data_IF_587043127774
#
_entry.id   IF_587043127774
#
_cell.length_a   1.000
_cell.length_b   1.000
_cell.length_c   1.000
_cell.angle_alpha   90.00
_cell.angle_beta   90.00
_cell.angle_gamma   90.00
#
_symmetry.space_group_name_H-M   'P 1'
#
loop_
_entity.id
_entity.type
_entity.pdbx_description
1 polymer ?
#
# COMPACT_ATOMS: atom_id res chain seq x y z
N UNK A 1 -33.09 23.90 16.61
CA UNK A 1 -31.68 25.23 16.17
C UNK A 1 -31.82 25.59 14.79
N UNK A 2 -32.01 26.64 14.77
CA UNK A 2 -32.70 27.16 13.25
C UNK A 2 -31.00 27.59 12.65
N UNK A 3 -30.86 27.87 11.37
CA UNK A 3 -29.73 28.10 11.18
C UNK A 3 -29.36 29.54 10.78
N UNK A 4 -29.72 30.61 11.30
CA UNK A 4 -29.93 31.64 12.01
C UNK A 4 -28.96 31.88 13.03
N UNK A 5 -28.98 30.83 14.27
CA UNK A 5 -28.15 31.32 15.29
C UNK A 5 -27.09 30.18 15.20
N UNK A 6 -27.03 29.56 14.30
CA UNK A 6 -25.68 28.88 13.92
C UNK A 6 -24.42 30.10 13.04
N UNK A 7 -25.06 31.28 12.40
CA UNK A 7 -24.45 32.25 11.67
C UNK A 7 -24.30 33.12 12.73
N UNK A 8 -24.76 33.28 13.96
CA UNK A 8 -24.84 34.28 15.03
C UNK A 8 -23.23 33.91 15.97
N UNK A 9 -23.00 32.66 15.82
CA UNK A 9 -21.91 32.28 16.61
C UNK A 9 -20.51 32.41 16.33
N UNK A 10 -20.53 32.56 15.15
CA UNK A 10 -18.87 32.68 14.30
C UNK A 10 -18.68 34.23 13.93
N UNK A 11 -19.74 35.23 14.45
CA UNK A 11 -19.23 36.07 13.54
C UNK A 11 -18.22 36.78 14.97
N UNK A 12 -16.99 36.58 14.67
CA UNK A 12 -15.46 37.44 15.34
C UNK A 12 -15.89 38.88 15.31
N UNK A 13 -16.22 39.30 16.71
CA UNK A 13 -16.57 40.70 16.76
C UNK A 13 -15.50 41.02 16.33
N UNK A 14 -15.11 42.02 15.16
CA UNK A 14 -14.29 42.77 14.97
C UNK A 14 -14.60 44.20 15.68
N UNK A 15 -13.56 44.88 16.92
CA UNK A 15 -13.43 45.63 17.81
C UNK A 15 -12.39 46.93 16.43
N UNK A 16 -13.81 47.53 16.04
CA UNK A 16 -12.94 48.53 15.41
C UNK A 16 -12.58 50.35 15.53
N UNK A 17 -11.51 49.87 16.89
CA UNK A 17 -10.71 51.01 17.46
C UNK A 17 -9.37 50.77 17.14
N UNK A 18 -8.70 50.38 16.13
CA UNK A 18 -7.46 50.34 15.40
C UNK A 18 -7.51 50.35 14.12
N UNK A 19 -7.83 51.55 13.36
CA UNK A 19 -7.38 51.21 11.78
C UNK A 19 -6.22 52.23 11.70
N UNK A 20 -5.21 51.68 11.17
CA UNK A 20 -3.94 51.85 10.44
C UNK A 20 -4.42 52.19 9.75
N UNK A 21 -4.15 53.77 8.76
CA UNK A 21 -4.10 54.45 7.96
C UNK A 21 -3.82 53.63 6.59
N UNK A 22 -5.16 53.42 5.52
CA UNK A 22 -4.82 52.80 4.36
C UNK A 22 -3.97 52.75 3.02
N UNK A 23 -2.80 52.30 3.37
CA UNK A 23 -1.95 52.53 2.41
C UNK A 23 -0.98 51.08 2.58
N UNK A 24 -1.25 50.04 3.60
CA UNK A 24 -0.55 48.84 3.87
C UNK A 24 -1.93 47.66 3.37
N UNK A 25 -3.18 48.55 3.10
CA UNK A 25 -4.14 46.85 3.20
C UNK A 25 -3.98 46.58 1.30
N UNK A 26 -4.06 47.63 0.43
CA UNK A 26 -3.85 47.05 -1.38
C UNK A 26 -2.94 46.43 -1.23
N UNK A 27 -2.00 46.46 -0.83
CA UNK A 27 -0.84 45.62 -1.43
C UNK A 27 -0.72 44.09 -0.95
N UNK A 28 -1.27 44.38 0.83
CA UNK A 28 -1.70 42.84 1.70
C UNK A 28 -2.48 41.81 0.66
N UNK A 29 -4.13 42.46 0.23
CA UNK A 29 -5.11 41.98 -0.45
C UNK A 29 -4.40 41.29 -1.59
N UNK A 30 -3.50 42.01 -2.93
CA UNK A 30 -3.07 41.48 -4.08
C UNK A 30 -2.03 40.54 -3.78
N UNK A 31 -1.18 40.39 -2.64
CA UNK A 31 -0.58 39.41 -2.36
C UNK A 31 -1.14 38.50 -2.04
N UNK A 32 -2.24 38.23 -1.03
CA UNK A 32 -2.64 37.20 -0.84
C UNK A 32 -3.90 36.42 -1.99
N UNK A 33 -4.40 37.64 -3.11
CA UNK A 33 -4.98 36.94 -4.17
C UNK A 33 -4.20 36.14 -5.30
N UNK A 34 -3.03 36.66 -5.18
CA UNK A 34 -1.94 36.18 -6.23
C UNK A 34 -1.63 34.74 -6.05
N UNK A 35 -1.56 34.32 -4.73
CA UNK A 35 -0.91 33.05 -4.16
C UNK A 35 -1.30 31.70 -3.31
N UNK A 36 -2.86 31.87 -4.11
CA UNK A 36 -3.65 30.51 -3.90
C UNK A 36 -3.13 29.62 -4.77
N UNK A 37 -2.74 28.72 -4.65
CA UNK A 37 -2.51 26.77 -5.11
C UNK A 37 -3.29 26.34 -4.83
N UNK A 38 -3.97 25.46 -5.91
CA UNK A 38 -5.31 24.51 -5.31
C UNK A 38 -4.31 23.31 -5.78
N UNK A 39 -4.06 22.29 -4.81
CA UNK A 39 -3.83 21.07 -4.74
C UNK A 39 -4.78 20.36 -4.84
N UNK A 40 -4.41 18.94 -5.35
CA UNK A 40 -5.37 17.48 -5.42
C UNK A 40 -4.76 16.83 -4.26
N UNK A 41 -5.37 15.88 -3.43
CA UNK A 41 -5.17 15.20 -2.81
C UNK A 41 -5.52 13.76 -2.94
N UNK A 42 -4.16 13.02 -2.27
CA UNK A 42 -4.83 11.68 -2.36
C UNK A 42 -4.11 10.66 -1.28
N UNK A 43 -4.33 9.56 -0.98
CA UNK A 43 -3.86 8.83 0.29
C UNK A 43 -3.61 7.74 -0.66
N UNK A 44 -2.02 7.66 -0.55
CA UNK A 44 -1.25 5.99 -0.83
C UNK A 44 -1.31 5.26 0.14
N UNK A 45 -1.24 4.06 -0.15
CA UNK A 45 -1.07 2.84 1.01
C UNK A 45 -0.42 2.10 0.63
N UNK A 46 0.87 2.18 1.04
CA UNK A 46 1.99 0.91 1.19
C UNK A 46 2.12 0.49 2.54
N UNK A 47 3.22 -0.49 2.25
CA UNK A 47 3.62 -1.57 2.84
C UNK A 47 5.12 -0.92 3.39
N UNK A 48 5.59 -0.65 5.07
CA UNK A 48 6.53 -0.43 5.15
C UNK A 48 7.97 -0.24 4.67
N UNK A 49 8.01 -1.13 3.62
CA UNK A 49 9.51 -1.70 3.04
C UNK A 49 9.52 -0.79 1.73
N UNK A 50 7.95 -0.39 1.29
CA UNK A 50 7.87 0.05 -0.06
C UNK A 50 7.75 1.28 0.10
N UNK A 51 7.96 1.94 1.20
CA UNK A 51 7.34 3.64 1.19
C UNK A 51 8.30 4.25 0.64
N UNK A 52 9.63 4.18 0.91
CA UNK A 52 11.06 5.13 0.17
C UNK A 52 10.30 4.90 -1.92
N UNK A 53 10.31 3.81 -1.76
CA UNK A 53 10.40 3.85 -3.60
C UNK A 53 9.02 4.21 -3.82
N UNK A 54 7.82 4.03 -3.41
CA UNK A 54 6.63 4.77 -3.85
C UNK A 54 7.04 6.04 -3.74
N UNK A 55 7.13 6.60 -2.52
CA UNK A 55 7.36 8.43 -2.15
C UNK A 55 7.90 8.88 -3.62
N UNK A 56 9.28 8.28 -3.67
CA UNK A 56 9.96 8.64 -5.15
C UNK A 56 9.81 8.72 -6.46
N UNK A 57 9.34 7.38 -6.71
CA UNK A 57 7.84 7.26 -7.74
C UNK A 57 7.13 8.04 -7.82
N UNK A 58 6.78 8.46 -6.75
CA UNK A 58 5.39 9.01 -7.02
C UNK A 58 5.82 10.63 -7.32
N UNK A 59 6.99 11.29 -6.33
CA UNK A 59 7.64 12.77 -6.77
C UNK A 59 7.81 12.76 -8.25
N UNK A 60 7.85 11.82 -8.62
CA UNK A 60 8.43 11.86 -10.42
C UNK A 60 6.91 12.50 -10.69
N UNK A 61 5.71 12.38 -10.97
CA UNK A 61 4.68 12.97 -11.27
C UNK A 61 4.09 13.98 -10.43
N UNK A 62 4.92 14.67 -9.73
CA UNK A 62 4.52 16.23 -8.88
C UNK A 62 3.66 15.68 -7.95
N UNK A 63 3.91 14.24 -7.28
CA UNK A 63 3.24 14.08 -5.82
C UNK A 63 3.84 14.48 -4.48
N UNK A 64 3.56 15.39 -3.68
CA UNK A 64 4.50 15.42 -2.38
C UNK A 64 3.82 14.80 -1.08
N UNK A 65 4.61 14.85 0.01
CA UNK A 65 3.86 14.55 1.34
C UNK A 65 3.20 15.74 1.97
N UNK A 66 1.92 15.45 1.94
CA UNK A 66 1.72 16.36 2.76
C UNK A 66 1.65 16.32 4.36
N UNK A 67 2.49 17.46 4.13
CA UNK A 67 3.63 17.16 6.05
C UNK A 67 2.29 17.64 7.19
N UNK A 68 1.45 18.36 7.21
CA UNK A 68 0.74 18.92 7.80
C UNK A 68 -0.66 17.72 8.20
N UNK A 69 -0.98 16.79 6.86
CA UNK A 69 -1.84 15.77 7.05
C UNK A 69 -0.86 14.76 7.56
N UNK A 70 0.20 14.69 7.40
CA UNK A 70 0.73 13.21 7.89
C UNK A 70 0.84 13.56 9.75
N UNK A 71 1.35 14.79 9.90
CA UNK A 71 1.61 15.22 11.66
C UNK A 71 0.48 15.13 12.46
N UNK A 72 -0.91 15.18 11.31
CA UNK A 72 -2.12 15.39 12.26
C UNK A 72 -2.99 13.87 12.23
N UNK A 73 -2.41 12.89 11.39
CA UNK A 73 -2.92 11.61 11.34
C UNK A 73 -1.96 10.82 12.40
N UNK A 74 -0.56 10.82 12.34
CA UNK A 74 0.27 10.48 13.34
C UNK A 74 -0.33 10.69 14.95
N UNK A 75 -0.83 11.79 15.55
CA UNK A 75 -1.38 12.06 16.56
C UNK A 75 -3.03 11.73 16.40
N UNK A 76 -3.42 11.80 15.45
CA UNK A 76 -5.04 10.85 15.86
C UNK A 76 -5.18 9.47 15.41
N UNK A 77 -3.66 8.63 14.59
CA UNK A 77 -3.59 7.10 14.80
C UNK A 77 -2.58 6.35 15.91
N UNK A 78 -2.54 7.46 16.95
CA UNK A 78 -1.66 6.91 18.34
C UNK A 78 -2.46 6.09 19.02
N UNK A 79 -3.36 5.50 19.14
CA UNK A 79 -4.51 4.46 19.12
C UNK A 79 -5.35 3.28 18.69
N UNK A 80 -4.73 3.44 16.80
CA UNK A 80 -5.07 1.93 16.66
C UNK A 80 -4.04 1.47 16.18
N UNK A 81 -3.47 -0.11 16.47
CA UNK A 81 -2.63 -0.22 15.79
C UNK A 81 -2.60 -0.82 14.34
N UNK A 82 -1.94 -0.65 13.37
CA UNK A 82 -2.29 -0.93 12.56
C UNK A 82 -1.85 -2.47 12.30
N UNK A 83 -2.92 -3.31 12.83
CA UNK A 83 -2.45 -4.70 12.79
C UNK A 83 -1.46 -5.59 10.98
N UNK A 84 -1.92 -4.45 10.08
CA UNK A 84 -1.54 -5.10 9.13
C UNK A 84 0.18 -4.14 8.34
N UNK A 85 0.96 -3.95 8.94
CA UNK A 85 1.89 -3.54 8.80
C UNK A 85 2.15 -2.54 7.73
N UNK A 86 0.97 -1.92 7.05
CA UNK A 86 0.68 -0.98 6.19
C UNK A 86 0.60 0.09 6.54
N UNK A 87 1.52 1.45 6.03
CA UNK A 87 1.60 2.91 6.03
C UNK A 87 0.52 3.76 5.37
N UNK A 88 -0.22 4.80 5.32
CA UNK A 88 -1.13 5.36 4.66
C UNK A 88 -0.33 7.02 4.91
N UNK A 89 -0.05 7.02 3.59
CA UNK A 89 0.66 8.29 2.87
C UNK A 89 -0.45 9.37 2.33
N UNK A 90 -0.55 10.27 3.05
CA UNK A 90 -0.73 11.33 2.18
C UNK A 90 -0.60 12.42 1.59
N UNK A 91 -0.65 12.27 0.25
CA UNK A 91 0.13 12.76 -0.49
C UNK A 91 -0.87 14.19 -1.08
N UNK A 92 -0.30 15.46 -1.54
CA UNK A 92 -0.62 16.19 -2.57
C UNK A 92 0.28 16.50 -3.80
N UNK A 93 -0.76 17.19 -4.54
CA UNK A 93 -0.03 17.66 -5.94
C UNK A 93 -0.46 19.06 -6.62
N UNK A 94 0.39 19.77 -6.41
CA UNK A 94 0.20 20.99 -7.08
C UNK A 94 -1.29 21.16 -8.64
N UNK A 95 -2.27 21.98 -8.46
CA UNK A 95 -3.27 21.56 -9.97
C UNK A 95 -2.78 22.07 -11.05
N UNK A 96 -1.67 23.05 -11.03
CA UNK A 96 -1.03 23.83 -11.95
C UNK A 96 -0.36 22.68 -12.75
N UNK A 97 -0.08 21.95 -12.20
CA UNK A 97 1.66 20.99 -12.76
C UNK A 97 1.09 21.19 -14.28
N UNK A 98 2.63 21.51 -14.86
CA UNK A 98 2.56 21.12 -16.24
C UNK A 98 2.51 19.89 -16.51
N UNK A 99 2.22 19.94 -17.82
CA UNK A 99 1.54 18.72 -18.87
C UNK A 99 1.17 17.47 -17.72
N UNK A 100 0.02 18.24 -16.85
CA UNK A 100 -0.81 16.89 -15.79
C UNK A 100 -1.41 15.69 -16.26
N UNK A 101 -2.10 15.97 -17.79
CA UNK A 101 -2.59 15.16 -18.43
C UNK A 101 -2.04 13.50 -18.67
N UNK A 102 -0.43 14.10 -19.51
CA UNK A 102 -0.03 13.23 -19.75
C UNK A 102 0.95 12.13 -18.23
N UNK A 103 1.87 13.28 -16.96
CA UNK A 103 2.02 13.20 -15.81
C UNK A 103 0.81 11.99 -15.58
N UNK A 104 -0.36 12.00 -15.43
CA UNK A 104 -1.64 11.13 -14.68
C UNK A 104 -1.75 9.87 -15.76
N UNK A 105 -1.66 9.85 -17.18
CA UNK A 105 -1.74 8.71 -17.79
C UNK A 105 -0.42 8.18 -17.70
N UNK A 106 1.12 8.14 -17.46
CA UNK A 106 2.01 7.52 -16.81
C UNK A 106 2.05 7.34 -15.67
N UNK A 107 1.18 7.70 -14.78
CA UNK A 107 0.96 7.65 -13.10
C UNK A 107 0.05 6.14 -13.14
N UNK A 108 -0.88 6.63 -14.25
CA UNK A 108 -1.92 4.81 -14.21
C UNK A 108 -0.83 3.88 -14.93
N UNK A 109 -0.22 4.30 -15.83
CA UNK A 109 0.99 3.17 -16.31
C UNK A 109 1.74 2.44 -15.23
N UNK A 110 2.44 3.42 -14.27
CA UNK A 110 3.26 2.73 -13.08
C UNK A 110 2.38 1.95 -12.23
N UNK A 111 1.17 2.57 -11.77
CA UNK A 111 0.19 1.66 -11.44
C UNK A 111 -0.11 0.66 -11.36
N UNK A 112 -0.26 0.46 -13.11
CA UNK A 112 -0.61 -1.02 -13.81
C UNK A 112 0.36 -1.89 -13.00
N UNK A 113 1.69 -0.92 -13.41
CA UNK A 113 3.02 -2.03 -13.20
C UNK A 113 3.48 -2.33 -11.78
N UNK A 114 2.65 -2.02 -10.80
CA UNK A 114 3.42 -2.08 -9.68
C UNK A 114 2.48 -3.17 -8.99
N UNK A 115 1.22 -3.24 -9.59
CA UNK A 115 0.20 -3.80 -9.11
C UNK A 115 0.67 -5.66 -9.89
N UNK A 116 1.25 -5.31 -10.77
CA UNK A 116 1.18 -6.73 -12.07
C UNK A 116 2.61 -7.80 -10.80
N UNK A 117 3.82 -6.63 -10.59
CA UNK A 117 4.68 -6.73 -9.85
C UNK A 117 4.22 -7.61 -8.31
N UNK A 118 3.48 -6.96 -7.45
CA UNK A 118 2.51 -7.41 -6.50
C UNK A 118 2.00 -8.92 -6.95
N UNK A 119 1.35 -9.06 -7.68
CA UNK A 119 1.18 -9.99 -8.26
C UNK A 119 1.93 -11.22 -8.37
N UNK A 120 2.88 -10.60 -9.19
CA UNK A 120 4.15 -12.01 -9.43
C UNK A 120 4.71 -12.12 -7.59
N UNK A 121 4.76 -11.22 -7.19
CA UNK A 121 5.97 -11.54 -6.09
C UNK A 121 4.68 -12.22 -4.96
N UNK A 122 3.13 -12.42 -5.01
CA UNK A 122 2.74 -12.99 -4.49
C UNK A 122 2.05 -14.50 -5.47
N UNK A 123 2.35 -14.46 -6.28
CA UNK A 123 2.62 -15.90 -6.90
C UNK A 123 3.77 -16.90 -6.65
N UNK A 124 4.88 -16.42 -6.21
CA UNK A 124 6.01 -17.39 -5.81
C UNK A 124 6.00 -18.44 -4.52
N UNK A 125 4.67 -17.67 -3.94
CA UNK A 125 4.49 -18.55 -2.42
C UNK A 125 3.32 -19.24 -2.66
N UNK A 126 2.23 -18.64 -3.56
CA UNK A 126 0.89 -19.25 -3.56
C UNK A 126 0.75 -20.02 -3.18
N UNK A 127 1.37 -20.94 -4.55
CA UNK A 127 1.28 -22.23 -5.17
C UNK A 127 1.52 -22.80 -4.01
N UNK A 128 3.04 -22.88 -3.89
CA UNK A 128 3.56 -24.00 -2.75
C UNK A 128 2.77 -23.72 -0.80
N UNK A 129 2.10 -22.76 -0.86
CA UNK A 129 1.29 -22.69 0.24
C UNK A 129 0.10 -23.61 0.40
N UNK A 130 -0.83 -23.19 -0.83
CA UNK A 130 -2.10 -23.81 -1.52
C UNK A 130 -1.52 -25.47 -1.21
N UNK A 131 -0.23 -26.30 -1.65
CA UNK A 131 -0.37 -27.38 -2.14
C UNK A 131 0.22 -28.27 -0.53
N UNK A 132 1.04 -27.16 0.16
CA UNK A 132 1.06 -27.48 1.75
C UNK A 132 -0.07 -27.89 2.83
N UNK A 133 -0.33 -26.85 2.12
CA UNK A 133 -1.96 -26.43 3.09
C UNK A 133 -2.48 -28.15 2.45
N UNK A 134 -2.78 -27.86 1.50
CA UNK A 134 -3.51 -29.75 1.23
C UNK A 134 -3.12 -31.28 1.20
N UNK A 135 -1.69 -31.08 1.36
CA UNK A 135 -1.11 -32.26 1.82
C UNK A 135 -1.23 -32.04 3.42
N UNK A 136 -1.06 -31.64 4.23
CA UNK A 136 -1.02 -31.49 5.60
C UNK A 136 -2.50 -31.56 5.96
N UNK A 137 -3.38 -31.41 4.98
CA UNK A 137 -4.85 -31.33 5.50
C UNK A 137 -4.85 -32.93 5.22
N UNK A 138 -4.73 -33.57 4.11
CA UNK A 138 -4.77 -35.06 3.88
C UNK A 138 -4.00 -35.96 5.21
N UNK A 139 -2.46 -35.20 5.92
CA UNK A 139 -2.22 -35.88 7.31
C UNK A 139 -3.15 -36.11 8.08
N UNK A 140 -3.51 -34.64 8.69
CA UNK A 140 -4.90 -34.79 8.90
C UNK A 140 -5.88 -35.57 9.91
N UNK A 141 -6.64 -35.75 7.91
CA UNK A 141 -7.36 -36.90 7.92
C UNK A 141 -6.90 -38.15 8.43
N UNK A 142 -5.66 -38.54 8.46
CA UNK A 142 -5.40 -39.70 8.37
C UNK A 142 -4.53 -40.03 10.22
N UNK A 143 -4.64 -39.27 10.22
CA UNK A 143 -4.22 -38.89 11.86
C UNK A 143 -5.64 -39.10 12.63
N UNK A 144 -6.67 -38.50 12.37
CA UNK A 144 -8.37 -38.77 12.76
C UNK A 144 -8.49 -40.13 12.53
N UNK A 145 -8.32 -40.76 11.63
CA UNK A 145 -8.70 -41.79 11.29
C UNK A 145 -7.68 -42.85 12.19
N UNK A 146 -6.45 -42.86 12.35
CA UNK A 146 -5.73 -43.78 13.06
C UNK A 146 -6.40 -43.58 14.74
N UNK A 147 -6.94 -42.38 15.39
CA UNK A 147 -7.40 -42.48 16.99
C UNK A 147 -8.70 -42.72 17.29
N UNK A 148 -9.75 -42.79 15.88
CA UNK A 148 -10.44 -43.78 15.58
C UNK A 148 -10.57 -45.08 15.58
N UNK A 149 -9.30 -45.72 15.56
CA UNK A 149 -9.25 -47.68 15.13
C UNK A 149 -8.34 -47.65 16.45
N UNK A 150 -8.04 -47.13 17.46
CA UNK A 150 -7.25 -47.20 18.40
C UNK A 150 -8.59 -46.98 19.50
N UNK A 151 -10.01 -46.07 18.92
CA UNK A 151 -11.14 -45.88 20.34
C UNK A 151 -12.09 -47.01 19.65
N UNK A 152 -12.02 -47.75 19.01
CA UNK A 152 -12.92 -49.05 18.78
C UNK A 152 -12.83 -50.00 19.29
N UNK A 153 -14.16 -50.49 19.62
CA UNK A 153 -14.25 -51.70 20.52
C UNK A 153 -14.92 -52.90 19.49
N UNK A 154 -13.90 -54.33 19.30
CA UNK A 154 -12.52 -54.35 19.95
C UNK A 154 -11.11 -53.48 19.18
N UNK A 155 -10.23 -52.89 19.90
CA UNK A 155 -9.02 -52.00 19.17
C UNK A 155 -8.09 -52.26 18.31
N UNK A 156 -8.64 -51.93 17.02
CA UNK A 156 -7.76 -52.32 15.49
C UNK A 156 -5.89 -51.75 15.85
N UNK A 157 -5.29 -51.81 16.55
CA UNK A 157 -4.20 -51.81 16.57
C UNK A 157 -3.16 -51.71 15.51
N UNK A 158 -3.16 -52.39 14.36
CA UNK A 158 -2.70 -52.81 12.91
C UNK A 158 -3.12 -51.81 12.35
N UNK A 159 -4.62 -51.32 12.10
CA UNK A 159 -5.09 -50.47 11.24
C UNK A 159 -4.87 -48.66 11.47
N UNK A 160 -4.39 -48.80 13.26
CA UNK A 160 -4.03 -47.66 13.69
C UNK A 160 -2.51 -47.11 13.32
N UNK A 161 -1.38 -48.18 13.11
CA UNK A 161 -0.03 -47.73 12.75
C UNK A 161 -0.24 -47.97 11.61
N UNK A 162 -0.92 -48.56 10.68
CA UNK A 162 -1.02 -48.63 9.27
C UNK A 162 -1.26 -46.75 8.86
N UNK A 163 -2.47 -46.27 9.90
CA UNK A 163 -3.00 -44.99 9.22
C UNK A 163 -1.61 -43.78 10.28
N UNK A 164 -1.01 -44.11 11.26
CA UNK A 164 0.06 -43.49 11.42
C UNK A 164 0.79 -42.55 10.71
N UNK A 165 1.63 -43.54 9.67
CA UNK A 165 2.25 -43.85 9.21
C UNK A 165 2.67 -42.56 8.05
N UNK A 166 1.66 -42.66 7.67
CA UNK A 166 1.14 -41.92 6.37
C UNK A 166 0.59 -40.39 6.83
N UNK A 167 -0.02 -40.35 8.02
CA UNK A 167 -0.11 -39.44 9.14
C UNK A 167 1.16 -38.20 9.24
N UNK A 168 2.14 -38.72 9.62
CA UNK A 168 3.28 -38.28 10.17
C UNK A 168 4.05 -37.86 9.06
N UNK A 169 4.28 -38.66 7.69
CA UNK A 169 4.32 -38.30 6.07
C UNK A 169 3.59 -37.01 6.00
N UNK A 170 2.40 -37.15 5.83
CA UNK A 170 1.81 -35.76 5.89
C UNK A 170 1.95 -34.22 6.12
N UNK A 171 2.98 -34.74 7.77
CA UNK A 171 3.05 -33.76 8.53
C UNK A 171 4.58 -33.04 7.95
N UNK A 172 5.95 -33.72 7.54
CA UNK A 172 6.55 -33.71 7.87
C UNK A 172 7.00 -33.28 5.96
N UNK A 173 6.72 -33.75 5.18
CA UNK A 173 6.94 -33.46 3.87
C UNK A 173 5.95 -31.95 3.34
N UNK A 174 5.21 -31.65 3.85
CA UNK A 174 4.80 -29.95 2.97
C UNK A 174 6.35 -28.82 3.40
N UNK A 175 6.93 -29.21 4.60
CA UNK A 175 7.89 -28.08 4.68
C UNK A 175 9.16 -28.18 3.80
N UNK A 176 10.13 -28.91 3.70
CA UNK A 176 10.77 -29.20 2.27
C UNK A 176 10.24 -29.06 1.14
N UNK A 177 9.26 -29.57 0.67
CA UNK A 177 8.46 -29.55 -0.40
C UNK A 177 8.00 -27.86 -0.53
N UNK A 178 7.35 -27.21 0.60
CA UNK A 178 7.24 -25.87 0.01
C UNK A 178 8.21 -25.16 -0.35
N UNK A 179 9.95 -25.49 0.07
CA UNK A 179 10.74 -24.91 -0.17
C UNK A 179 11.69 -24.91 -1.42
N UNK A 180 11.53 -26.05 -2.03
CA UNK A 180 11.68 -26.58 -3.37
C UNK A 180 10.78 -26.00 -4.25
N UNK A 181 9.70 -25.79 -3.78
CA UNK A 181 8.32 -24.69 -5.09
C UNK A 181 8.73 -23.53 -4.73
N UNK A 182 9.00 -22.51 -4.06
CA UNK A 182 9.15 -21.60 -3.72
C UNK A 182 10.80 -21.41 -4.68
N UNK A 183 12.00 -22.10 -4.40
CA UNK A 183 12.95 -21.80 -4.95
C UNK A 183 12.67 -22.25 -6.50
N UNK A 184 12.18 -23.04 -7.04
CA UNK A 184 11.70 -23.43 -8.40
C UNK A 184 10.93 -21.79 -9.02
N UNK A 185 10.32 -21.26 -8.17
CA UNK A 185 9.35 -20.44 -8.60
C UNK A 185 10.33 -19.14 -8.55
N UNK A 186 11.04 -18.67 -7.47
CA UNK A 186 11.34 -17.81 -7.33
C UNK A 186 12.51 -17.45 -8.95
N UNK A 187 13.25 -18.34 -9.32
CA UNK A 187 14.23 -18.46 -10.31
C UNK A 187 13.33 -17.89 -11.65
N UNK A 188 12.43 -18.35 -11.60
CA UNK A 188 11.55 -17.81 -12.69
C UNK A 188 10.71 -17.24 -13.03
N UNK A 189 10.14 -16.35 -12.01
CA UNK A 189 9.71 -14.72 -11.77
C UNK A 189 10.36 -14.20 -11.57
N UNK A 190 11.70 -14.31 -11.01
CA UNK A 190 12.70 -13.25 -10.59
C UNK A 190 13.34 -12.34 -11.92
N UNK A 191 13.37 -12.93 -13.22
CA UNK A 191 13.78 -12.51 -14.61
C UNK A 191 12.06 -11.19 -14.86
N UNK A 192 10.98 -11.94 -14.58
CA UNK A 192 10.07 -10.98 -15.07
C UNK A 192 9.85 -10.35 -14.14
N UNK A 193 10.00 -10.23 -13.12
CA UNK A 193 9.95 -8.94 -11.78
C UNK A 193 11.44 -8.51 -12.46
N UNK A 194 12.11 -8.60 -12.82
CA UNK A 194 13.47 -7.77 -13.46
C UNK A 194 12.99 -6.69 -14.31
N UNK A 195 12.33 -7.15 -15.68
CA UNK A 195 11.81 -6.65 -16.50
C UNK A 195 10.98 -5.58 -15.75
N UNK A 196 9.96 -6.25 -15.06
CA UNK A 196 8.53 -4.71 -14.46
C UNK A 196 9.66 -3.90 -13.83
N UNK A 197 10.72 -3.85 -13.20
CA UNK A 197 11.37 -2.97 -12.64
C UNK A 197 11.86 -1.81 -13.34
N UNK A 198 12.42 -2.66 -14.72
CA UNK A 198 12.72 -1.70 -15.87
C UNK A 198 12.32 -1.13 -16.57
N UNK A 199 10.73 -1.57 -16.81
CA UNK A 199 9.71 -0.95 -17.36
C UNK A 199 9.32 0.28 -16.57
N UNK A 200 9.32 0.19 -15.19
CA UNK A 200 8.80 1.00 -14.23
C UNK A 200 9.81 2.43 -14.12
N UNK A 201 11.31 1.80 -14.25
CA UNK A 201 12.17 3.03 -14.36
C UNK A 201 12.19 4.07 -15.82
N UNK A 202 11.59 3.09 -16.66
CA UNK A 202 11.55 3.42 -17.89
C UNK A 202 10.37 4.52 -17.64
N UNK A 203 9.41 4.32 -16.80
CA UNK A 203 7.83 5.51 -16.77
C UNK A 203 8.35 6.32 -16.04
N UNK A 204 9.26 6.15 -15.11
CA UNK A 204 9.52 7.43 -14.07
C UNK A 204 10.58 8.38 -14.78
N UNK A 205 11.24 7.85 -15.64
CA UNK A 205 11.88 8.36 -16.82
C UNK A 205 11.62 9.73 -17.22
N UNK A 206 10.88 8.89 -18.37
CA UNK A 206 9.76 9.83 -18.77
C UNK A 206 8.94 10.85 -18.29
N UNK A 207 8.40 10.47 -16.71
CA UNK A 207 7.91 11.15 -15.45
C UNK A 207 8.83 12.64 -15.40
N UNK A 208 9.77 12.09 -14.70
CA UNK A 208 10.99 13.24 -14.79
C UNK A 208 11.51 14.10 -15.63
N UNK A 209 11.54 13.72 -17.39
CA UNK A 209 11.41 14.56 -18.41
C UNK A 209 10.73 15.36 -18.75
N UNK A 210 9.21 15.50 -18.22
CA UNK A 210 7.93 15.70 -18.34
C UNK A 210 7.91 17.12 -17.08
N UNK A 211 8.09 16.53 -16.11
CA UNK A 211 8.06 17.22 -14.64
C UNK A 211 9.27 18.58 -14.58
N UNK A 212 9.96 18.21 -14.69
CA UNK A 212 11.44 19.19 -14.82
C UNK A 212 11.95 19.75 -15.63
N UNK A 213 12.12 19.15 -17.16
CA UNK A 213 12.07 19.75 -18.53
C UNK A 213 11.47 21.09 -18.66
N UNK A 214 10.58 21.34 -18.41
CA UNK A 214 9.56 22.90 -17.78
C UNK A 214 10.08 23.86 -17.32
N UNK A 215 11.27 23.14 -16.03
CA UNK A 215 11.93 24.30 -14.90
C UNK A 215 13.31 25.02 -15.75
N UNK A 216 13.74 24.64 -16.86
CA UNK A 216 14.70 25.30 -17.43
C UNK A 216 14.50 26.64 -18.78
N UNK A 217 13.62 26.94 -18.98
CA UNK A 217 12.38 27.98 -20.05
C UNK A 217 12.28 29.03 -18.99
#
# INVERSE_FOLDING_TARGET
MNAEEYQNRHKIRYDSRHEPRGRYREGYDRELETNYVGYDYMDLVADGAEVSFLLDSYGVFGWELDEYASHYREHAHRHVPNASGKVTLPMKRDRKIANKTELTRLQRNFEACVRELETLEKRKTSKAIILALIIGFIGTVFMAGSVFAVAAKPPHIVLCILLAIPAIIGWAVPYPLYRRIVAEESVRLDTLIAQKYDEIHAICERGSKLSYGNKEV
#
